data_IF_243353518151
#
_entry.id   IF_243353518151
#
_cell.length_a   1.000
_cell.length_b   1.000
_cell.length_c   1.000
_cell.angle_alpha   90.00
_cell.angle_beta   90.00
_cell.angle_gamma   90.00
#
_symmetry.space_group_name_H-M   'P 1'
#
loop_
_entity.id
_entity.type
_entity.pdbx_description
1 polymer ?
#
# COMPACT_ATOMS: atom_id res chain seq x y z
N UNK A 1 -30.34 9.28 9.99
CA UNK A 1 -29.94 9.37 8.09
C UNK A 1 -29.82 11.14 8.24
N UNK A 2 -28.80 11.51 7.93
CA UNK A 2 -28.42 13.24 7.78
C UNK A 2 -28.12 12.91 6.67
N UNK A 3 -29.20 13.87 5.74
CA UNK A 3 -29.04 14.32 4.21
C UNK A 3 -28.51 16.14 4.44
N UNK A 4 -27.91 16.54 3.58
CA UNK A 4 -27.63 17.89 2.93
C UNK A 4 -28.72 18.45 2.57
N UNK A 5 -28.79 19.91 2.96
CA UNK A 5 -30.16 20.82 2.55
C UNK A 5 -30.27 20.69 0.90
N UNK A 6 -29.22 20.46 0.10
CA UNK A 6 -29.57 19.76 -1.45
C UNK A 6 -29.91 18.74 -1.98
N UNK A 7 -30.31 17.73 -0.89
CA UNK A 7 -30.74 16.46 -1.41
C UNK A 7 -29.45 15.40 -2.21
N UNK A 8 -28.28 15.98 -2.27
CA UNK A 8 -27.31 14.91 -2.63
C UNK A 8 -26.89 14.05 -1.06
N UNK A 9 -27.19 12.80 -1.63
CA UNK A 9 -26.56 11.86 -0.78
C UNK A 9 -25.29 11.82 -1.03
N UNK A 10 -24.76 11.97 0.25
CA UNK A 10 -23.27 11.93 0.39
C UNK A 10 -22.86 10.59 0.48
N UNK A 11 -22.66 10.35 -0.60
CA UNK A 11 -22.17 8.46 -0.87
C UNK A 11 -20.67 9.25 -0.17
N UNK A 12 -19.97 8.95 1.05
CA UNK A 12 -19.38 7.92 1.74
C UNK A 12 -19.33 7.01 1.80
N UNK A 13 -18.61 6.45 0.29
CA UNK A 13 -18.30 5.00 0.03
C UNK A 13 -17.74 4.61 1.84
N UNK A 14 -18.14 3.39 2.16
CA UNK A 14 -18.06 2.99 3.12
C UNK A 14 -16.47 2.26 2.91
N UNK A 15 -16.40 1.83 1.56
CA UNK A 15 -15.26 0.71 1.02
C UNK A 15 -14.09 1.62 0.53
N UNK A 16 -14.08 2.75 1.02
CA UNK A 16 -11.77 2.65 1.15
C UNK A 16 -11.78 2.21 2.46
N UNK A 17 -11.26 0.72 2.21
CA UNK A 17 -10.93 0.30 3.41
C UNK A 17 -9.82 0.80 3.91
N UNK A 18 -9.53 1.52 5.31
CA UNK A 18 -8.51 1.54 5.74
C UNK A 18 -7.29 1.12 5.52
N UNK A 19 -6.56 1.01 4.63
CA UNK A 19 -5.57 0.67 4.17
C UNK A 19 -4.18 0.62 5.65
N UNK A 20 -3.29 -0.33 5.25
CA UNK A 20 -2.69 -0.58 6.81
C UNK A 20 -1.65 0.95 6.93
N UNK A 21 -1.60 1.32 5.13
CA UNK A 21 -1.11 2.51 5.36
C UNK A 21 -1.82 4.08 5.26
N UNK A 22 -2.92 3.71 5.31
CA UNK A 22 -3.74 4.77 5.52
C UNK A 22 -3.96 5.53 6.81
N UNK A 23 -3.42 4.98 8.19
CA UNK A 23 -3.30 4.75 9.61
C UNK A 23 -2.20 5.88 9.94
N UNK A 24 -1.28 6.08 8.93
CA UNK A 24 -0.18 6.63 9.30
C UNK A 24 0.53 7.78 9.32
N UNK A 25 -1.24 8.71 8.45
CA UNK A 25 -1.35 10.14 8.34
C UNK A 25 -0.78 10.81 7.61
N UNK A 26 0.12 10.00 6.85
CA UNK A 26 0.96 10.83 5.52
C UNK A 26 0.13 11.89 4.82
N UNK A 27 1.35 12.58 4.23
CA UNK A 27 0.75 13.21 3.14
C UNK A 27 -0.07 12.94 2.18
N UNK A 28 -1.04 13.28 1.67
CA UNK A 28 -1.93 12.43 0.81
C UNK A 28 -1.16 11.59 -0.87
N UNK A 29 -0.52 12.43 -1.53
CA UNK A 29 0.54 11.79 -2.44
C UNK A 29 1.37 11.02 -2.41
N UNK A 30 1.91 11.32 -0.95
CA UNK A 30 3.35 10.11 -0.39
C UNK A 30 2.02 8.85 -0.40
N UNK A 31 0.96 8.78 0.42
CA UNK A 31 -0.07 7.93 0.97
C UNK A 31 -0.52 6.85 -0.59
N UNK A 32 -0.96 7.72 -1.51
CA UNK A 32 -1.19 7.37 -2.73
C UNK A 32 -0.12 7.02 -3.50
N UNK A 33 1.14 7.40 -3.45
CA UNK A 33 2.49 6.49 -4.21
C UNK A 33 2.60 5.17 -3.56
N UNK A 34 2.75 5.25 -2.29
CA UNK A 34 2.88 4.11 -1.40
C UNK A 34 1.94 2.79 -1.72
N UNK A 35 0.66 3.11 -1.58
CA UNK A 35 -0.29 2.28 -2.61
C UNK A 35 -0.04 1.81 -3.86
N UNK A 36 0.55 2.77 -4.52
CA UNK A 36 0.90 1.97 -5.96
C UNK A 36 1.58 1.33 -5.96
N UNK A 37 2.70 1.40 -4.72
CA UNK A 37 4.06 0.52 -5.09
C UNK A 37 3.22 -0.93 -4.20
N UNK A 38 2.47 -1.03 -3.20
CA UNK A 38 1.53 -2.09 -2.55
C UNK A 38 1.23 -2.70 -3.75
N UNK A 39 0.13 -2.32 -4.49
CA UNK A 39 -0.51 -2.97 -5.29
C UNK A 39 0.53 -3.42 -6.47
N UNK A 40 1.39 -2.85 -7.03
CA UNK A 40 2.79 -3.12 -8.74
C UNK A 40 3.22 -4.60 -7.70
N UNK A 41 3.14 -4.62 -6.23
CA UNK A 41 3.71 -6.03 -5.48
C UNK A 41 2.50 -7.50 -5.81
N UNK A 42 1.53 -6.85 -5.67
CA UNK A 42 0.12 -7.95 -5.62
C UNK A 42 -0.28 -8.07 -7.15
N UNK A 43 -0.26 -7.22 -7.99
CA UNK A 43 -0.45 -7.13 -9.24
C UNK A 43 0.39 -7.94 -10.11
N UNK A 44 1.82 -8.01 -9.87
CA UNK A 44 2.96 -8.67 -10.65
C UNK A 44 2.37 -10.06 -11.46
N UNK A 45 2.97 -9.95 -12.62
CA UNK A 45 2.69 -11.36 -13.42
C UNK A 45 3.56 -12.49 -13.03
N UNK A 46 4.81 -12.58 -12.56
CA UNK A 46 5.83 -13.08 -12.43
C UNK A 46 6.33 -12.91 -10.86
N UNK A 47 7.23 -13.82 -10.87
CA UNK A 47 8.16 -13.77 -9.33
C UNK A 47 8.99 -13.11 -9.47
N UNK A 48 9.84 -12.70 -10.61
CA UNK A 48 10.48 -11.93 -10.82
C UNK A 48 10.44 -10.29 -11.03
N UNK A 49 8.93 -9.89 -11.14
CA UNK A 49 8.27 -8.95 -11.72
C UNK A 49 7.93 -8.30 -10.02
N UNK A 50 7.54 -9.32 -9.61
CA UNK A 50 7.36 -9.73 -7.41
C UNK A 50 8.81 -8.57 -6.83
N UNK A 51 9.65 -9.47 -7.04
CA UNK A 51 11.41 -8.73 -6.27
C UNK A 51 11.27 -7.68 -6.87
N UNK A 52 11.28 -7.24 -8.29
CA UNK A 52 11.63 -5.79 -8.70
C UNK A 52 10.71 -4.56 -7.68
N UNK A 53 9.41 -4.98 -8.30
CA UNK A 53 8.82 -3.86 -7.37
C UNK A 53 8.94 -3.99 -5.86
N UNK A 54 8.94 -4.99 -5.19
CA UNK A 54 9.57 -4.92 -3.91
C UNK A 54 10.42 -4.43 -3.09
N UNK A 55 11.82 -4.57 -3.96
CA UNK A 55 13.08 -4.35 -3.63
C UNK A 55 12.59 -2.53 -3.97
N UNK A 56 12.01 -2.28 -5.03
CA UNK A 56 11.84 -0.49 -5.41
C UNK A 56 11.10 -0.11 -3.92
N UNK A 57 10.27 -0.32 -3.68
CA UNK A 57 9.06 0.12 -2.55
C UNK A 57 10.17 0.12 -1.60
N UNK A 58 10.67 -1.37 -1.05
CA UNK A 58 11.40 -0.81 -0.10
C UNK A 58 12.99 0.40 0.19
N UNK A 59 13.14 0.61 -1.07
CA UNK A 59 14.47 1.69 -1.76
C UNK A 59 13.88 2.96 -1.46
N UNK A 60 12.28 3.05 -1.62
CA UNK A 60 11.47 4.39 -1.77
C UNK A 60 11.69 4.87 -0.28
N UNK A 61 11.22 3.62 0.43
CA UNK A 61 10.35 3.50 1.97
C UNK A 61 11.93 4.26 2.88
N UNK A 62 12.62 3.53 1.97
CA UNK A 62 14.66 3.83 2.64
C UNK A 62 14.50 5.35 2.04
N UNK A 63 14.37 5.79 1.45
CA UNK A 63 14.51 7.42 0.60
C UNK A 63 14.27 8.39 1.84
N UNK A 64 12.84 8.12 1.88
CA UNK A 64 11.36 8.61 2.36
C UNK A 64 12.00 8.78 4.07
N UNK A 65 12.78 7.63 4.53
CA UNK A 65 13.35 7.71 6.02
C UNK A 65 13.94 8.76 5.98
N UNK A 66 15.48 8.47 5.62
CA UNK A 66 17.13 9.05 5.38
C UNK A 66 16.87 10.48 5.38
N UNK A 67 15.45 11.00 4.38
CA UNK A 67 14.98 12.32 3.96
C UNK A 67 14.28 12.98 5.01
N UNK A 68 13.80 12.26 5.69
CA UNK A 68 12.88 12.68 6.98
C UNK A 68 11.36 12.84 6.88
N UNK A 69 11.02 12.43 5.83
CA UNK A 69 9.77 12.72 5.49
C UNK A 69 8.47 11.55 6.47
N UNK A 70 9.35 10.74 6.46
CA UNK A 70 8.98 9.24 7.98
C UNK A 70 9.58 9.40 8.59
N UNK A 71 8.72 8.61 9.55
CA UNK A 71 9.73 8.27 10.84
C UNK A 71 10.26 6.82 10.68
N UNK A 72 11.36 6.58 11.57
CA UNK A 72 11.28 4.79 11.31
C UNK A 72 10.71 3.65 11.77
N UNK A 73 9.69 4.35 13.04
CA UNK A 73 8.60 4.08 13.07
C UNK A 73 7.45 3.18 12.19
N UNK A 74 7.34 4.67 10.96
CA UNK A 74 6.58 4.19 9.72
C UNK A 74 7.64 3.74 8.98
N UNK A 75 8.30 3.85 8.66
CA UNK A 75 9.28 3.16 7.61
C UNK A 75 9.35 1.32 8.01
N UNK A 76 8.87 1.27 9.14
CA UNK A 76 9.43 -0.10 9.53
C UNK A 76 7.96 -0.93 9.53
N UNK A 77 6.93 -0.24 9.79
CA UNK A 77 5.15 -0.37 9.37
C UNK A 77 5.06 -0.66 7.27
N UNK A 78 5.75 0.30 6.97
CA UNK A 78 5.46 0.10 5.57
C UNK A 78 6.76 -1.03 5.07
N UNK A 79 7.60 -1.42 5.63
CA UNK A 79 8.41 -2.92 5.33
C UNK A 79 7.46 -4.03 5.83
N UNK A 80 6.83 -3.86 6.90
CA UNK A 80 6.11 -5.10 6.92
C UNK A 80 5.39 -5.33 5.98
N UNK A 81 4.29 -4.48 5.33
CA UNK A 81 3.26 -4.17 4.42
C UNK A 81 3.96 -4.44 3.26
N UNK A 82 4.77 -4.39 2.65
CA UNK A 82 5.70 -4.93 1.47
C UNK A 82 6.29 -6.02 1.57
N UNK A 83 6.48 -6.95 2.75
CA UNK A 83 6.78 -8.14 3.13
C UNK A 83 5.90 -9.15 3.08
N UNK A 84 4.54 -8.28 3.12
CA UNK A 84 3.52 -9.07 3.39
C UNK A 84 2.80 -9.25 1.80
N UNK A 85 2.79 -8.25 1.65
CA UNK A 85 2.46 -8.53 0.02
C UNK A 85 2.77 -9.27 -0.74
N UNK A 86 4.16 -9.34 -0.83
CA UNK A 86 5.05 -10.13 -1.51
C UNK A 86 4.93 -11.58 -1.46
N UNK A 87 4.58 -11.83 0.21
CA UNK A 87 4.40 -13.32 0.91
C UNK A 87 3.13 -13.69 0.10
N UNK A 88 2.40 -12.95 0.08
CA UNK A 88 0.78 -13.46 -0.73
C UNK A 88 0.89 -13.42 -2.24
N UNK A 89 1.46 -12.52 -2.85
CA UNK A 89 1.71 -12.96 -3.97
C UNK A 89 2.69 -14.19 -4.25
N UNK A 90 3.31 -14.80 -3.59
CA UNK A 90 3.96 -15.63 -3.51
C UNK A 90 3.53 -16.89 -3.66
N UNK A 91 2.04 -16.81 -2.57
CA UNK A 91 1.55 -18.09 -2.21
C UNK A 91 0.54 -18.28 -2.78
N UNK A 92 -0.22 -17.39 -3.81
CA UNK A 92 -1.17 -16.86 -5.09
C UNK A 92 0.20 -17.92 -6.19
N UNK A 93 0.78 -17.91 -6.60
CA UNK A 93 1.54 -18.25 -7.82
C UNK A 93 1.99 -20.10 -7.22
N UNK A 94 2.36 -20.31 -6.18
CA UNK A 94 2.48 -21.38 -5.94
C UNK A 94 0.92 -22.60 -6.17
N UNK A 95 -0.16 -21.66 -5.90
CA UNK A 95 -1.76 -22.47 -5.91
C UNK A 95 -2.12 -22.89 -7.29
N UNK A 96 -1.22 -22.42 -8.41
CA UNK A 96 -1.60 -22.30 -9.68
C UNK A 96 -0.56 -23.30 -10.49
N UNK A 97 0.01 -24.00 -10.01
CA UNK A 97 1.22 -25.08 -10.41
C UNK A 97 0.53 -26.03 -10.40
N UNK A 98 -0.30 -26.73 -8.74
CA UNK A 98 -1.06 -27.75 -9.25
C UNK A 98 -2.02 -28.68 -9.38
#
# INVERSE_FOLDING_TARGET
MNTDITGNQIHRSPEFAQTDIGDMSLHRNLHNELEVRRDQILQAATDAEVWQHHTYAKGLVRGLEVGGNITPAQALKLYDIYDAAQADREGVSSDTDR
#
